data_IF_743595046591
#
_entry.id   IF_743595046591
#
_cell.length_a   1.000
_cell.length_b   1.000
_cell.length_c   1.000
_cell.angle_alpha   90.00
_cell.angle_beta   90.00
_cell.angle_gamma   90.00
#
_symmetry.space_group_name_H-M   'P 1'
#
loop_
_entity.id
_entity.type
_entity.pdbx_description
1 polymer ?
#
# COMPACT_ATOMS: atom_id res chain seq x y z
N UNK A 1 25.10 9.55 24.64
CA UNK A 1 23.37 10.16 24.86
C UNK A 1 22.11 8.97 24.32
N UNK A 2 21.59 8.65 24.76
CA UNK A 2 20.29 7.68 24.50
C UNK A 2 19.44 8.44 23.37
N UNK A 3 19.49 8.58 22.63
CA UNK A 3 18.42 9.31 21.83
C UNK A 3 16.48 9.01 22.29
N UNK A 4 15.70 9.84 23.22
CA UNK A 4 14.88 9.45 23.10
C UNK A 4 13.69 9.38 21.95
N UNK A 5 13.52 8.65 21.10
CA UNK A 5 12.83 8.42 19.95
C UNK A 5 11.24 8.32 20.18
N UNK A 6 10.52 9.32 19.94
CA UNK A 6 9.09 9.05 20.08
C UNK A 6 8.75 7.98 19.29
N UNK A 7 8.00 6.89 19.69
CA UNK A 7 7.76 5.39 18.69
C UNK A 7 6.39 5.79 17.38
N UNK A 8 5.72 7.23 18.17
CA UNK A 8 4.76 8.10 16.82
C UNK A 8 5.63 8.84 15.96
N UNK A 9 6.51 9.11 16.22
CA UNK A 9 6.84 9.81 15.25
C UNK A 9 7.76 9.11 13.92
N UNK A 10 8.35 7.76 15.01
CA UNK A 10 9.16 6.89 13.91
C UNK A 10 7.85 6.07 12.82
N UNK A 11 7.08 5.53 13.44
CA UNK A 11 5.78 5.31 12.28
C UNK A 11 5.22 6.19 11.67
N UNK A 12 5.05 7.55 12.07
CA UNK A 12 4.69 8.54 11.07
C UNK A 12 5.81 8.86 9.72
N UNK A 13 7.26 8.50 10.06
CA UNK A 13 7.79 8.92 9.56
C UNK A 13 8.19 7.65 8.36
N UNK A 14 8.08 6.59 8.91
CA UNK A 14 8.48 4.94 8.17
C UNK A 14 7.06 5.18 6.96
N UNK A 15 6.16 5.45 7.51
CA UNK A 15 5.11 5.71 6.38
C UNK A 15 5.34 6.31 5.59
N UNK A 16 5.82 8.00 5.67
CA UNK A 16 6.02 8.86 4.65
C UNK A 16 6.65 8.65 3.62
N UNK A 17 7.49 8.13 3.90
CA UNK A 17 8.88 7.88 3.60
C UNK A 17 8.92 6.72 2.76
N UNK A 18 8.12 5.72 3.02
CA UNK A 18 7.75 4.63 1.90
C UNK A 18 6.87 4.62 1.19
N UNK A 19 5.58 5.89 1.53
CA UNK A 19 4.79 6.29 0.88
C UNK A 19 5.26 7.26 -0.53
N UNK A 20 6.04 8.04 -0.09
CA UNK A 20 7.12 8.99 -1.44
C UNK A 20 7.86 7.92 -2.36
N UNK A 21 8.23 6.94 -1.72
CA UNK A 21 9.78 6.03 -2.61
C UNK A 21 8.57 5.57 -3.83
N UNK A 22 7.57 4.45 -2.94
CA UNK A 22 6.40 4.27 -3.52
C UNK A 22 5.82 5.08 -4.39
N UNK A 23 4.64 6.01 -4.27
CA UNK A 23 3.95 6.81 -5.08
C UNK A 23 4.54 8.09 -5.80
N UNK A 24 5.75 8.94 -5.18
CA UNK A 24 6.53 10.29 -5.63
C UNK A 24 7.69 9.42 -6.55
N UNK A 25 8.22 8.75 -5.95
CA UNK A 25 9.53 8.10 -6.65
C UNK A 25 9.25 7.25 -7.64
N UNK A 26 8.14 6.35 -7.39
CA UNK A 26 8.07 5.02 -7.80
C UNK A 26 9.34 3.75 -8.02
N UNK A 27 9.97 3.85 -7.34
CA UNK A 27 11.23 3.07 -7.19
C UNK A 27 11.40 3.04 -5.59
N UNK A 28 11.30 1.70 -5.19
CA UNK A 28 10.82 1.23 -3.70
C UNK A 28 11.71 -0.06 -3.46
N UNK A 29 11.57 -0.14 -2.25
CA UNK A 29 12.44 -1.66 -1.71
C UNK A 29 10.90 -2.35 -2.12
N UNK A 30 11.10 -3.87 -2.40
CA UNK A 30 9.78 -4.75 -2.24
C UNK A 30 10.30 -5.13 -1.28
N UNK A 31 10.93 -5.40 -0.44
CA UNK A 31 10.88 -6.38 0.81
C UNK A 31 11.29 -5.53 2.23
N UNK A 32 10.73 -4.47 2.30
CA UNK A 32 11.31 -4.00 3.80
C UNK A 32 11.27 -4.98 5.35
N UNK A 33 11.52 -6.19 5.15
CA UNK A 33 11.57 -7.39 6.64
C UNK A 33 12.61 -5.98 7.34
N UNK A 34 12.26 -6.53 8.70
CA UNK A 34 12.28 -5.56 9.85
C UNK A 34 14.13 -6.19 9.78
N UNK A 35 14.84 -7.04 9.85
CA UNK A 35 16.25 -7.39 9.52
C UNK A 35 17.16 -6.30 8.54
N UNK A 36 16.37 -5.46 7.99
CA UNK A 36 16.51 -4.60 6.92
C UNK A 36 16.17 -3.40 7.36
N UNK A 37 15.50 -2.82 8.02
CA UNK A 37 15.32 -1.40 9.24
C UNK A 37 16.24 -1.24 10.45
N UNK A 38 17.70 -0.31 10.31
CA UNK A 38 18.02 -0.06 11.20
C UNK A 38 17.90 1.33 11.42
N UNK A 39 17.69 1.90 13.34
CA UNK A 39 17.39 2.93 13.72
C UNK A 39 18.81 3.64 13.74
N UNK A 40 19.03 4.58 13.08
CA UNK A 40 20.45 5.07 13.11
C UNK A 40 20.50 6.09 14.37
N UNK A 41 21.94 6.15 15.10
CA UNK A 41 22.53 7.26 16.21
C UNK A 41 21.71 8.90 16.21
N UNK A 42 21.55 9.19 14.80
CA UNK A 42 20.84 10.50 14.95
C UNK A 42 19.49 10.46 14.54
N UNK A 43 18.40 9.76 14.64
CA UNK A 43 17.04 9.62 14.51
C UNK A 43 17.25 9.13 13.46
N UNK A 44 17.63 8.99 12.36
CA UNK A 44 17.87 8.45 10.61
C UNK A 44 17.30 6.70 10.66
N UNK A 45 16.85 6.64 9.76
CA UNK A 45 16.15 5.14 9.27
C UNK A 45 17.35 4.74 8.73
N UNK A 46 18.00 3.67 8.43
CA UNK A 46 19.03 2.88 7.46
C UNK A 46 18.29 1.86 6.93
N UNK A 47 17.90 2.22 5.80
CA UNK A 47 17.57 0.72 4.40
C UNK A 47 18.94 0.12 4.39
N UNK A 48 19.27 -1.18 4.44
CA UNK A 48 20.09 -1.84 3.86
C UNK A 48 20.14 -2.92 2.57
N UNK A 49 18.56 -3.64 2.34
CA UNK A 49 18.95 -4.27 1.31
C UNK A 49 17.84 -3.89 -0.06
N UNK A 50 18.57 -3.95 -0.99
CA UNK A 50 17.62 -3.25 -2.59
C UNK A 50 17.73 -4.69 -2.94
N UNK A 51 17.62 -5.90 -2.63
CA UNK A 51 17.50 -7.58 -3.27
C UNK A 51 16.22 -7.51 -4.67
N UNK A 52 15.01 -6.58 -4.46
CA UNK A 52 13.94 -6.57 -5.02
C UNK A 52 13.28 -4.97 -5.36
N UNK A 53 14.38 -4.23 -5.91
CA UNK A 53 13.57 -2.82 -6.31
C UNK A 53 12.70 -3.04 -7.15
N UNK A 54 11.35 -2.64 -6.89
CA UNK A 54 10.51 -2.32 -7.86
C UNK A 54 10.28 -1.24 -8.29
N UNK A 55 9.81 -0.95 -9.21
CA UNK A 55 9.73 0.35 -10.21
C UNK A 55 8.09 0.05 -11.05
N UNK A 56 7.33 0.97 -10.09
CA UNK A 56 5.98 1.89 -10.83
C UNK A 56 5.76 2.63 -11.83
N UNK A 57 5.32 2.45 -13.24
CA UNK A 57 4.99 3.54 -13.95
C UNK A 57 4.20 4.18 -13.75
N UNK A 58 4.25 4.91 -14.13
CA UNK A 58 3.15 6.68 -13.64
C UNK A 58 1.42 6.24 -13.95
N UNK A 59 1.26 5.40 -14.95
CA UNK A 59 -0.07 4.82 -14.27
C UNK A 59 -0.22 3.89 -13.44
N UNK A 60 0.47 2.64 -12.82
CA UNK A 60 0.78 2.33 -11.44
C UNK A 60 -0.15 3.05 -10.18
N UNK A 61 0.86 4.00 -10.26
CA UNK A 61 1.66 4.63 -9.25
C UNK A 61 -0.15 5.76 -9.09
N UNK A 62 -0.70 5.99 -9.82
CA UNK A 62 -2.07 6.90 -9.93
C UNK A 62 -2.92 5.72 -9.74
N UNK A 63 -2.81 5.17 -9.84
CA UNK A 63 -3.97 3.64 -9.62
C UNK A 63 -3.70 3.13 -8.51
N UNK A 64 -2.36 2.83 -7.45
CA UNK A 64 -2.64 2.45 -6.06
C UNK A 64 -2.79 4.33 -5.61
N UNK A 65 -2.36 5.18 -5.85
CA UNK A 65 -3.15 6.32 -5.45
C UNK A 65 -4.33 6.56 -5.18
N UNK A 66 -4.68 6.33 -6.14
CA UNK A 66 -6.27 6.20 -5.79
C UNK A 66 -7.38 4.92 -5.18
N UNK A 67 -6.42 4.01 -5.21
CA UNK A 67 -6.90 3.35 -4.19
C UNK A 67 -6.86 3.72 -2.61
N UNK A 68 -5.38 4.25 -2.45
CA UNK A 68 -4.70 4.90 -1.36
C UNK A 68 -6.34 5.64 -0.45
N UNK A 69 -6.69 6.65 -1.72
CA UNK A 69 -7.65 7.74 -1.26
C UNK A 69 -9.23 6.89 -1.32
N UNK A 70 -9.05 6.09 -2.20
CA UNK A 70 -10.75 5.64 -1.72
C UNK A 70 -10.50 4.40 -0.62
N UNK A 71 -9.64 4.08 -0.03
CA UNK A 71 -9.44 3.52 1.27
C UNK A 71 -9.51 4.34 2.24
N UNK A 72 -8.77 5.41 2.19
CA UNK A 72 -8.79 6.20 3.50
C UNK A 72 -10.48 6.77 3.71
N UNK A 73 -11.09 7.25 2.35
CA UNK A 73 -12.12 8.15 2.57
C UNK A 73 -13.44 8.22 1.69
N UNK A 74 -13.29 7.29 1.19
CA UNK A 74 -13.89 6.60 0.05
C UNK A 74 -14.99 5.13 0.42
N UNK A 75 -16.06 5.26 -0.01
CA UNK A 75 -17.35 4.24 0.01
C UNK A 75 -16.98 3.33 -0.33
N UNK A 76 -17.80 1.68 0.30
CA UNK A 76 -17.03 0.17 -0.42
C UNK A 76 -17.76 -0.14 -1.71
N UNK A 77 -18.59 0.69 -2.56
CA UNK A 77 -18.30 0.45 -3.81
C UNK A 77 -17.39 1.02 -4.76
N UNK A 78 -17.27 2.09 -4.35
CA UNK A 78 -15.50 2.85 -5.17
C UNK A 78 -14.57 2.07 -5.26
N UNK A 79 -14.31 1.39 -3.41
CA UNK A 79 -13.07 0.74 -3.36
C UNK A 79 -12.95 -0.86 -4.61
N UNK A 80 -14.60 -1.10 -4.33
CA UNK A 80 -14.47 -2.57 -5.31
C UNK A 80 -14.47 -1.96 -6.81
N UNK A 81 -14.85 -1.25 -7.44
CA UNK A 81 -15.28 -0.28 -8.26
C UNK A 81 -13.95 -0.51 -8.93
N UNK A 82 -12.97 0.34 -7.93
CA UNK A 82 -11.36 0.93 -8.67
C UNK A 82 -10.55 -0.65 -8.07
N UNK A 83 -10.66 -1.71 -7.15
CA UNK A 83 -9.55 -2.71 -7.18
C UNK A 83 -10.39 -3.42 -8.25
N UNK A 84 -11.32 -3.87 -8.81
CA UNK A 84 -11.37 -4.63 -10.02
C UNK A 84 -10.89 -3.93 -10.96
N UNK A 85 -10.42 -2.85 -11.93
CA UNK A 85 -9.80 -2.10 -12.75
C UNK A 85 -8.52 -2.26 -12.74
N UNK A 86 -8.21 -2.60 -11.42
CA UNK A 86 -6.53 -2.80 -10.99
C UNK A 86 -6.04 -4.24 -11.20
N UNK A 87 -7.38 -5.35 -11.69
CA UNK A 87 -7.06 -6.87 -11.96
C UNK A 87 -7.63 -7.59 -11.17
N UNK A 88 -7.98 -7.21 -9.95
CA UNK A 88 -9.03 -8.52 -8.82
C UNK A 88 -9.93 -8.98 -9.33
N UNK A 89 -9.80 -10.50 -9.76
CA UNK A 89 -10.93 -10.87 -9.84
C UNK A 89 -11.13 -11.93 -8.84
N UNK A 90 -12.24 -12.24 -8.17
CA UNK A 90 -13.01 -14.04 -7.69
C UNK A 90 -13.50 -14.17 -8.14
N UNK A 91 -14.05 -15.57 -8.09
CA UNK A 91 -14.72 -16.42 -9.07
C UNK A 91 -16.52 -15.88 -9.02
N UNK A 92 -16.74 -15.50 -8.20
CA UNK A 92 -18.16 -14.93 -8.31
C UNK A 92 -17.94 -13.81 -7.96
N UNK A 93 -17.21 -12.51 -7.90
CA UNK A 93 -17.11 -10.88 -8.21
C UNK A 93 -17.40 -10.63 -6.63
N UNK A 94 -17.19 -11.58 -5.43
CA UNK A 94 -18.02 -10.65 -4.32
C UNK A 94 -17.50 -9.26 -3.90
N UNK A 95 -18.40 -8.58 -4.24
CA UNK A 95 -17.95 -7.45 -3.51
C UNK A 95 -17.75 -7.01 -2.13
N UNK A 96 -18.04 -8.04 -1.57
CA UNK A 96 -17.92 -8.05 0.16
C UNK A 96 -15.82 -8.78 0.14
N UNK A 97 -15.78 -9.78 -0.68
CA UNK A 97 -14.83 -9.97 -0.77
C UNK A 97 -13.12 -9.20 -1.18
N UNK A 98 -13.73 -8.97 -2.55
CA UNK A 98 -12.87 -8.08 -3.03
C UNK A 98 -12.78 -6.46 -2.02
N UNK A 99 -13.76 -6.23 -1.29
CA UNK A 99 -13.22 -4.85 -0.42
C UNK A 99 -12.43 -5.45 0.77
N UNK A 100 -12.68 -6.20 1.64
CA UNK A 100 -11.96 -6.87 2.73
C UNK A 100 -10.21 -7.24 2.23
N UNK A 101 -10.15 -7.66 1.03
CA UNK A 101 -8.84 -7.55 0.17
C UNK A 101 -8.21 -6.98 -0.19
N UNK A 102 -8.80 -5.53 -0.87
CA UNK A 102 -8.55 -4.41 -0.62
C UNK A 102 -7.85 -3.79 0.55
N UNK A 103 -8.84 -3.60 1.69
CA UNK A 103 -8.61 -3.57 3.30
C UNK A 103 -7.34 -4.10 3.85
N UNK A 104 -7.50 -5.50 3.61
CA UNK A 104 -5.81 -6.33 4.08
C UNK A 104 -4.88 -6.01 3.19
N UNK A 105 -4.94 -5.35 2.40
CA UNK A 105 -3.40 -5.66 0.96
C UNK A 105 -3.13 -4.08 1.90
N UNK A 106 -3.75 -2.79 1.73
CA UNK A 106 -3.46 -1.74 1.80
C UNK A 106 -3.79 -0.47 2.79
N UNK A 107 -4.51 -1.42 3.77
CA UNK A 107 -5.52 -0.28 5.12
C UNK A 107 -4.99 -0.86 6.73
N UNK A 108 -5.90 -1.83 6.57
CA UNK A 108 -6.34 -1.82 8.15
C UNK A 108 -6.45 -4.01 8.25
N UNK A 109 -6.13 -4.23 9.11
CA UNK A 109 -6.33 -5.50 9.45
C UNK A 109 -6.52 -6.00 11.32
N UNK A 110 -6.76 -4.30 11.31
CA UNK A 110 -7.41 -4.75 13.08
C UNK A 110 -8.85 -5.35 13.22
N UNK A 111 -9.82 -5.63 14.31
CA UNK A 111 -10.59 -6.66 14.74
C UNK A 111 -12.15 -5.87 14.10
N UNK A 112 -12.03 -5.07 13.70
CA UNK A 112 -13.36 -4.23 13.23
C UNK A 112 -13.17 -4.78 11.60
N UNK A 113 -11.52 -4.73 10.84
CA UNK A 113 -11.60 -5.25 9.42
C UNK A 113 -11.60 -6.87 9.51
N UNK A 114 -11.19 -7.55 10.49
CA UNK A 114 -10.96 -8.96 10.55
C UNK A 114 -12.14 -9.59 11.22
N UNK A 115 -13.14 -8.83 11.65
CA UNK A 115 -14.45 -9.37 12.25
C UNK A 115 -13.91 -10.40 13.31
N UNK A 116 -13.13 -9.93 14.38
CA UNK A 116 -12.70 -10.38 15.44
C UNK A 116 -11.44 -11.80 14.92
N UNK A 117 -11.39 -12.12 13.96
CA UNK A 117 -10.37 -12.94 13.74
C UNK A 117 -9.00 -12.69 13.55
N UNK A 118 -7.73 -13.66 13.12
CA UNK A 118 -6.59 -12.86 12.79
C UNK A 118 -6.64 -13.07 11.57
N UNK A 119 -5.90 -11.92 10.88
CA UNK A 119 -5.92 -11.66 9.84
C UNK A 119 -5.47 -13.22 8.58
N UNK A 120 -4.25 -13.64 8.78
CA UNK A 120 -4.35 -15.00 7.89
C UNK A 120 -5.83 -15.70 8.03
N UNK A 121 -6.39 -16.44 9.30
CA UNK A 121 -7.43 -16.71 9.50
C UNK A 121 -8.62 -16.08 8.81
N UNK A 122 -8.87 -14.97 8.91
CA UNK A 122 -9.83 -14.04 7.87
C UNK A 122 -9.63 -13.98 6.65
N UNK A 123 -8.54 -14.03 6.27
CA UNK A 123 -8.19 -14.14 4.74
C UNK A 123 -8.25 -15.29 3.80
N UNK A 124 -7.91 -16.56 4.37
CA UNK A 124 -8.25 -18.26 4.42
C UNK A 124 -10.02 -18.00 4.22
N UNK A 125 -10.48 -17.73 5.18
CA UNK A 125 -11.93 -17.51 5.50
C UNK A 125 -12.51 -16.89 3.96
N UNK A 126 -12.16 -15.75 3.52
CA UNK A 126 -12.43 -15.00 2.56
C UNK A 126 -12.27 -15.84 1.34
N UNK A 127 -11.46 -16.87 0.83
CA UNK A 127 -10.88 -17.28 -0.20
C UNK A 127 -12.12 -19.25 -0.15
N UNK A 128 -12.46 -19.01 0.98
CA UNK A 128 -13.65 -20.12 1.13
C UNK A 128 -15.05 -19.78 0.76
N UNK A 129 -15.01 -18.28 1.16
CA UNK A 129 -16.69 -17.80 0.86
C UNK A 129 -16.55 -17.37 -0.72
N UNK A 130 -15.37 -16.71 -1.07
CA UNK A 130 -15.59 -16.47 -2.74
C UNK A 130 -13.74 -16.91 -3.37
N UNK A 131 -13.33 -17.69 -4.22
CA UNK A 131 -12.19 -18.03 -4.64
C UNK A 131 -11.44 -17.08 -5.44
N UNK A 132 -10.68 -16.66 -4.88
CA UNK A 132 -9.53 -15.39 -5.22
C UNK A 132 -8.62 -16.35 -6.65
N UNK A 133 -9.33 -15.65 -7.85
CA UNK A 133 -8.81 -16.31 -9.04
C UNK A 133 -7.98 -15.14 -9.50
N UNK A 134 -7.92 -13.81 -9.16
CA UNK A 134 -6.45 -12.92 -9.27
C UNK A 134 -6.43 -11.93 -8.64
N UNK A 135 -5.52 -11.37 -7.94
CA UNK A 135 -4.97 -10.45 -7.19
C UNK A 135 -4.45 -9.64 -8.20
N UNK A 136 -4.33 -8.22 -7.58
CA UNK A 136 -3.90 -7.13 -9.10
C UNK A 136 -2.43 -6.95 -8.72
N UNK A 137 -2.02 -7.78 -10.16
CA UNK A 137 -0.64 -8.38 -10.46
C UNK A 137 0.38 -7.11 -10.59
N UNK A 138 1.84 -7.20 -9.66
CA UNK A 138 2.98 -5.94 -9.42
C UNK A 138 2.29 -5.17 -8.75
N UNK A 139 1.21 -5.38 -7.86
CA UNK A 139 1.04 -4.03 -6.59
C UNK A 139 1.39 -5.28 -4.95
N UNK A 140 1.60 -5.97 -5.29
CA UNK A 140 1.62 -7.39 -4.32
C UNK A 140 2.59 -6.30 -3.14
N UNK A 141 3.89 -6.22 -4.02
CA UNK A 141 5.17 -5.73 -3.25
C UNK A 141 5.07 -4.46 -2.28
N UNK A 142 4.14 -3.53 -2.55
CA UNK A 142 3.76 -2.08 -2.26
C UNK A 142 3.05 -2.55 -1.42
N UNK A 143 1.83 -3.54 -1.38
CA UNK A 143 1.39 -3.89 0.17
C UNK A 143 1.91 -4.54 0.89
N UNK A 144 2.90 -5.36 0.69
CA UNK A 144 3.67 -5.86 1.76
C UNK A 144 4.36 -4.92 2.22
N UNK A 145 5.17 -3.90 1.72
CA UNK A 145 5.54 -2.71 2.68
C UNK A 145 4.40 -2.20 3.53
N UNK A 146 2.83 -2.19 2.92
CA UNK A 146 2.45 -1.61 4.28
C UNK A 146 1.90 -2.41 4.95
N UNK A 147 2.02 -4.12 4.95
CA UNK A 147 1.71 -5.06 5.99
C UNK A 147 3.00 -4.85 7.18
N UNK A 148 3.86 -4.57 6.21
CA UNK A 148 5.08 -5.13 7.32
C UNK A 148 5.29 -3.53 8.34
N UNK A 149 5.00 -1.98 7.94
CA UNK A 149 5.06 -1.14 8.33
C UNK A 149 3.64 -1.23 9.30
N UNK A 150 2.40 -1.83 9.26
CA UNK A 150 1.09 -1.91 10.25
C UNK A 150 1.92 -3.49 11.39
N UNK A 151 2.40 -4.14 10.95
CA UNK A 151 3.10 -4.94 12.20
C UNK A 151 4.24 -4.26 13.25
N UNK A 152 5.17 -3.14 12.53
CA UNK A 152 5.74 -2.83 13.47
C UNK A 152 4.75 -1.78 14.48
N UNK A 153 4.24 -1.09 13.44
CA UNK A 153 3.13 -0.57 14.64
C UNK A 153 2.34 -1.33 15.38
N UNK A 154 1.81 -2.35 15.08
CA UNK A 154 1.11 -3.57 16.00
C UNK A 154 2.06 -3.76 17.21
N UNK A 155 3.40 -4.44 16.88
CA UNK A 155 4.63 -4.28 17.95
C UNK A 155 4.82 -3.68 18.84
N UNK A 156 4.75 -2.10 18.46
CA UNK A 156 4.87 -0.89 19.39
C UNK A 156 3.80 -0.42 20.00
N UNK A 157 2.77 -1.51 19.72
CA UNK A 157 1.27 -0.99 20.68
C UNK A 157 0.44 0.32 20.03
N UNK A 158 0.90 0.56 18.82
CA UNK A 158 0.48 1.93 17.85
C UNK A 158 -0.07 0.98 16.42
N UNK A 159 -1.16 0.83 16.43
CA UNK A 159 -2.03 0.33 15.22
C UNK A 159 -2.92 1.36 15.06
N UNK A 160 -2.52 0.86 13.55
CA UNK A 160 -3.01 2.64 12.43
C UNK A 160 -3.04 2.12 11.30
N UNK A 161 -4.34 3.03 10.44
CA UNK A 161 -5.04 2.82 9.07
C UNK A 161 -3.09 3.41 8.21
N UNK A 162 -2.77 2.26 7.00
CA UNK A 162 -1.70 2.75 5.94
C UNK A 162 -2.12 3.67 5.47
N UNK A 163 -3.97 3.92 4.31
CA UNK A 163 -4.34 3.81 3.78
C UNK A 163 -4.81 5.72 4.15
N UNK A 164 -4.93 6.05 5.66
CA UNK A 164 -5.06 7.45 5.91
C UNK A 164 -3.43 8.36 6.43
N UNK A 165 -2.23 7.29 6.85
CA UNK A 165 -1.15 7.35 6.63
C UNK A 165 -0.66 7.85 5.24
N UNK A 166 -1.01 7.64 4.22
CA UNK A 166 -0.03 7.52 2.78
C UNK A 166 -1.18 8.09 2.20
N UNK A 167 -2.82 8.48 2.21
CA UNK A 167 -3.42 9.27 1.41
C UNK A 167 -2.96 10.95 1.50
N UNK A 168 -1.99 11.65 2.02
CA UNK A 168 -1.63 13.08 1.71
C UNK A 168 -0.70 12.93 0.94
N UNK A 169 0.37 11.95 0.97
CA UNK A 169 1.16 11.99 -0.38
C UNK A 169 -0.18 11.10 -1.67
N UNK A 170 -0.38 10.65 -1.53
CA UNK A 170 -1.56 9.49 -2.94
C UNK A 170 -2.15 10.97 -3.38
N UNK A 171 -2.85 11.98 -2.42
CA UNK A 171 -3.55 13.06 -3.19
C UNK A 171 -2.53 14.25 -3.36
N UNK A 172 -1.84 14.61 -3.20
CA UNK A 172 -0.39 15.20 -3.86
C UNK A 172 -0.03 14.85 -5.37
N UNK A 173 0.27 13.50 -5.64
CA UNK A 173 0.71 12.62 -6.46
C UNK A 173 -0.75 13.03 -7.50
N UNK A 174 -2.31 12.38 -6.97
CA UNK A 174 -3.70 12.71 -7.90
C UNK A 174 -3.40 14.19 -8.65
N UNK A 175 -3.28 15.29 -7.75
CA UNK A 175 -3.07 16.67 -7.51
C UNK A 175 -2.05 17.29 -8.82
N UNK A 176 -0.98 17.03 -8.60
CA UNK A 176 -0.33 17.46 -9.85
C UNK A 176 -0.21 16.53 -11.17
N UNK A 177 -1.07 15.87 -11.14
CA UNK A 177 -1.18 15.13 -12.88
C UNK A 177 -2.83 14.82 -12.85
N UNK A 178 -3.10 15.69 -12.06
CA UNK A 178 -5.23 15.77 -12.42
C UNK A 178 -5.42 16.59 -13.89
N UNK A 179 -4.69 17.26 -14.48
CA UNK A 179 -4.82 17.48 -15.97
C UNK A 179 -4.48 16.95 -17.31
N UNK A 180 -3.75 15.48 -16.63
CA UNK A 180 -2.99 14.64 -17.40
C UNK A 180 -4.19 13.70 -18.30
N UNK A 181 -4.43 13.38 -19.53
CA UNK A 181 -5.11 12.72 -20.01
C UNK A 181 -4.61 11.30 -19.93
N UNK A 182 -5.27 10.01 -19.75
CA UNK A 182 -4.67 8.60 -19.44
C UNK A 182 -4.33 8.39 -21.02
N UNK A 183 -5.11 8.85 -21.95
CA UNK A 183 -4.48 8.32 -23.05
C UNK A 183 -2.82 8.64 -23.59
N UNK A 184 -2.75 9.90 -22.58
CA UNK A 184 -0.75 10.49 -22.82
C UNK A 184 -0.07 9.53 -22.01
N UNK A 185 -0.70 9.07 -20.82
CA UNK A 185 0.32 8.33 -19.91
C UNK A 185 0.93 6.98 -21.01
N UNK A 186 -0.03 6.28 -22.06
CA UNK A 186 0.46 5.29 -22.25
C UNK A 186 0.84 5.30 -23.68
N UNK A 187 1.50 6.57 -24.20
CA UNK A 187 2.04 6.91 -25.42
C UNK A 187 3.32 6.98 -25.05
N UNK A 188 3.79 7.78 -23.86
CA UNK A 188 5.18 8.25 -23.47
C UNK A 188 6.52 6.91 -23.27
N UNK A 189 6.37 5.51 -23.52
CA UNK A 189 6.97 4.75 -23.25
C UNK A 189 7.45 4.41 -24.72
N UNK A 190 7.06 4.77 -25.45
CA UNK A 190 8.07 4.43 -27.07
C UNK A 190 9.13 5.58 -27.51
N UNK A 191 9.50 6.56 -26.72
CA UNK A 191 10.60 7.70 -27.27
C UNK A 191 11.89 8.19 -26.50
N UNK A 192 11.62 6.81 -25.75
CA UNK A 192 12.97 7.10 -24.37
C UNK A 192 13.66 6.20 -24.64
N UNK A 193 14.71 5.48 -26.17
CA UNK A 193 15.77 4.77 -26.03
C UNK A 193 15.60 5.10 -28.17
N UNK A 194 16.26 6.31 -28.31
CA UNK A 194 16.76 6.96 -29.60
C UNK A 194 18.00 7.21 -29.50
#
# INVERSE_FOLDING_TARGET
>A
QRVFINPHEIIDLLNEVHAHEILIDGIFNGDPHPGNIFLLKNGKIGLIDFGQVQEFSLSRRLKLATLIVLLAEGTKEEIVQHYVSMGTRTRYMNPYVIEKLARLGFDRDDPEICEGKNAQLFFEGLGKLDEIIQLPDGYLMAARVGILLRGLGTWLQLPHSTAQKWAPVAKKLLDKYKDVDEQSLNSSVLVGYS
#
